data_IF_698496248272
#
_entry.id   IF_698496248272
#
_cell.length_a   1.000
_cell.length_b   1.000
_cell.length_c   1.000
_cell.angle_alpha   90.00
_cell.angle_beta   90.00
_cell.angle_gamma   90.00
#
_symmetry.space_group_name_H-M   'P 1'
#
loop_
_entity.id
_entity.type
_entity.pdbx_description
1 polymer ?
#
# COMPACT_ATOMS: atom_id res chain seq x y z
N UNK A 1 3.24 15.94 -2.15
CA UNK A 1 2.43 16.75 -3.05
C UNK A 1 2.89 16.05 -4.61
N UNK A 2 3.82 15.49 -4.61
CA UNK A 2 4.32 14.73 -6.00
C UNK A 2 3.26 13.70 -6.15
N UNK A 3 2.98 12.70 -4.90
CA UNK A 3 2.20 11.66 -5.49
C UNK A 3 0.35 12.00 -5.85
N UNK A 4 0.18 12.47 -5.32
CA UNK A 4 -1.00 13.18 -5.21
C UNK A 4 -1.59 13.96 -6.67
N UNK A 5 -0.58 14.60 -7.25
CA UNK A 5 0.02 15.49 -8.36
C UNK A 5 -0.38 14.18 -9.67
N UNK A 6 0.40 13.44 -9.27
CA UNK A 6 0.52 11.99 -10.30
C UNK A 6 -0.98 11.45 -10.17
N UNK A 7 -1.51 10.72 -9.09
CA UNK A 7 -3.19 10.41 -8.95
C UNK A 7 -3.88 11.47 -9.76
N UNK A 8 -4.36 12.96 -9.75
CA UNK A 8 -4.49 13.93 -10.52
C UNK A 8 -4.40 13.46 -11.88
N UNK A 9 -3.44 13.56 -12.61
CA UNK A 9 -2.87 13.36 -13.72
C UNK A 9 -3.35 12.14 -14.36
N UNK A 10 -2.97 10.86 -13.53
CA UNK A 10 -3.27 9.51 -14.05
C UNK A 10 -4.79 9.37 -13.98
N UNK A 11 -5.39 9.15 -12.80
CA UNK A 11 -6.89 8.78 -12.43
C UNK A 11 -8.24 9.78 -12.74
N UNK A 12 -8.11 11.37 -12.88
CA UNK A 12 -9.06 12.22 -12.29
C UNK A 12 -8.84 12.97 -13.99
N UNK A 13 -7.66 13.01 -14.80
CA UNK A 13 -8.07 13.72 -16.16
C UNK A 13 -9.08 13.43 -17.12
N UNK A 14 -9.42 12.30 -17.85
CA UNK A 14 -10.54 11.38 -18.23
C UNK A 14 -11.46 11.06 -17.48
N UNK A 15 -12.06 11.60 -16.12
CA UNK A 15 -12.83 10.91 -14.98
C UNK A 15 -14.36 11.07 -15.81
N UNK A 16 -14.80 10.12 -16.16
CA UNK A 16 -15.89 9.66 -16.72
C UNK A 16 -16.61 8.49 -15.56
N UNK A 17 -18.00 9.01 -14.80
CA UNK A 17 -18.42 8.64 -13.54
C UNK A 17 -19.28 7.36 -14.14
N UNK A 18 -19.20 6.25 -13.67
CA UNK A 18 -20.48 5.24 -14.11
C UNK A 18 -20.33 4.66 -12.78
N UNK A 19 -21.85 4.25 -12.16
CA UNK A 19 -22.35 4.00 -11.15
C UNK A 19 -21.94 2.72 -11.21
N UNK A 20 -21.69 2.15 -9.73
CA UNK A 20 -20.91 0.56 -9.43
C UNK A 20 -21.78 0.48 -8.12
N UNK A 21 -22.06 -0.98 -7.39
CA UNK A 21 -22.41 -1.18 -6.23
C UNK A 21 -21.48 -1.86 -5.91
N UNK A 22 -20.72 -1.35 -4.62
CA UNK A 22 -19.84 -1.65 -4.09
C UNK A 22 -20.21 -1.69 -2.61
N UNK A 23 -19.87 -3.38 -2.17
CA UNK A 23 -20.32 -3.70 -0.56
C UNK A 23 -21.89 -3.06 -0.36
N UNK A 24 -22.63 -3.07 -1.23
CA UNK A 24 -24.28 -2.61 -0.90
C UNK A 24 -24.87 -0.90 -0.76
N UNK A 25 -23.36 -0.53 -1.37
CA UNK A 25 -23.51 0.56 -1.31
C UNK A 25 -22.96 1.38 -3.09
N UNK A 26 -23.97 2.34 -3.43
CA UNK A 26 -23.82 2.90 -4.87
C UNK A 26 -22.56 3.71 -4.72
N UNK A 27 -21.60 3.62 -5.65
CA UNK A 27 -20.46 4.48 -5.69
C UNK A 27 -20.20 5.05 -7.30
N UNK A 28 -19.71 5.60 -7.82
CA UNK A 28 -19.35 6.41 -8.73
C UNK A 28 -17.56 6.06 -8.91
N UNK A 29 -17.26 4.61 -9.69
CA UNK A 29 -16.27 5.16 -10.49
C UNK A 29 -15.52 5.51 -11.65
N UNK A 30 -14.46 5.50 -11.66
CA UNK A 30 -14.13 6.04 -12.91
C UNK A 30 -14.17 5.27 -14.15
N UNK A 31 -14.68 4.89 -15.16
CA UNK A 31 -14.68 3.76 -15.85
C UNK A 31 -13.53 3.65 -16.67
N UNK A 32 -12.31 5.03 -16.82
CA UNK A 32 -11.46 4.94 -18.01
C UNK A 32 -10.31 4.95 -17.17
N UNK A 33 -10.14 4.33 -15.85
CA UNK A 33 -8.80 4.09 -14.77
C UNK A 33 -8.93 2.78 -14.96
N UNK A 34 -8.35 1.86 -15.53
CA UNK A 34 -7.66 0.50 -15.73
C UNK A 34 -6.62 0.75 -14.72
N UNK A 35 -5.28 1.64 -14.46
CA UNK A 35 -4.90 2.00 -14.26
C UNK A 35 -4.59 1.49 -11.92
N UNK A 36 -3.58 0.50 -11.87
CA UNK A 36 -3.69 0.46 -10.58
C UNK A 36 -3.53 1.65 -9.86
N UNK A 37 -3.68 1.88 -8.03
CA UNK A 37 -3.46 2.84 -7.35
C UNK A 37 -1.78 2.74 -7.38
N UNK A 38 -1.27 4.06 -8.34
CA UNK A 38 0.35 4.13 -8.59
C UNK A 38 0.69 4.73 -7.68
N UNK A 39 -0.07 5.54 -6.61
CA UNK A 39 0.70 6.26 -5.28
C UNK A 39 0.56 5.47 -4.24
N UNK A 40 -0.09 4.00 -4.24
CA UNK A 40 0.00 3.00 -3.44
C UNK A 40 1.13 2.50 -3.23
N UNK A 41 1.07 1.55 -4.86
CA UNK A 41 2.51 1.40 -5.12
C UNK A 41 3.67 1.54 -5.09
N UNK A 42 3.68 2.68 -5.33
CA UNK A 42 5.33 3.50 -5.46
C UNK A 42 5.56 3.45 -4.09
N UNK A 43 4.76 3.90 -2.73
CA UNK A 43 4.99 3.96 -1.52
C UNK A 43 5.34 2.20 -0.59
N UNK A 44 4.73 1.92 -1.17
CA UNK A 44 5.21 0.03 -0.83
C UNK A 44 6.51 0.38 -1.29
N UNK A 45 6.91 0.50 -2.47
CA UNK A 45 8.50 0.10 -3.03
C UNK A 45 9.22 1.28 -2.01
N UNK A 46 8.70 2.20 -1.96
CA UNK A 46 9.70 2.93 -1.21
C UNK A 46 9.95 2.32 -0.08
N UNK A 47 9.23 1.63 1.15
CA UNK A 47 8.86 1.00 2.11
C UNK A 47 10.04 0.23 2.00
N UNK A 48 9.73 -0.49 1.20
CA UNK A 48 10.36 -1.88 1.11
C UNK A 48 12.15 -1.56 0.55
N UNK A 49 12.11 -0.70 -0.35
CA UNK A 49 13.75 0.33 -0.22
C UNK A 49 14.44 0.40 1.18
N UNK A 50 13.54 1.13 2.25
CA UNK A 50 14.16 1.86 3.45
C UNK A 50 14.49 0.46 4.02
N UNK A 51 13.45 -0.44 4.13
CA UNK A 51 13.39 -1.40 4.89
C UNK A 51 14.02 -2.24 4.67
N UNK A 52 14.48 -2.79 3.37
CA UNK A 52 15.43 -3.58 3.21
C UNK A 52 17.22 -2.91 3.91
N UNK A 53 17.49 -1.57 3.36
CA UNK A 53 18.57 -0.61 3.85
C UNK A 53 18.08 -0.87 5.47
N UNK A 54 17.57 -0.29 6.48
CA UNK A 54 17.63 -0.96 7.87
C UNK A 54 17.55 -2.45 8.10
N UNK A 55 17.69 -3.76 7.21
CA UNK A 55 17.90 -4.70 7.40
C UNK A 55 19.17 -4.97 7.49
N UNK A 56 19.98 -4.30 6.43
CA UNK A 56 21.11 -4.21 6.09
C UNK A 56 22.33 -3.80 7.20
N UNK A 57 21.75 -2.72 7.81
CA UNK A 57 22.84 -1.99 8.68
C UNK A 57 22.04 -2.40 10.47
N UNK A 58 21.14 -2.85 10.68
CA UNK A 58 20.67 -3.37 12.20
C UNK A 58 20.38 -5.17 12.08
N UNK A 59 20.47 -5.56 11.12
CA UNK A 59 19.94 -7.37 10.90
C UNK A 59 18.56 -7.70 10.92
N UNK A 60 17.75 -6.67 11.07
CA UNK A 60 15.93 -6.59 11.33
C UNK A 60 15.51 -6.52 10.03
N UNK A 61 15.19 -7.58 9.73
CA UNK A 61 14.35 -7.83 8.25
C UNK A 61 12.56 -7.55 8.80
N UNK A 62 12.20 -7.64 9.23
CA UNK A 62 10.98 -7.22 9.72
C UNK A 62 9.86 -6.13 9.08
N UNK A 63 10.65 -5.04 9.04
CA UNK A 63 10.21 -3.87 7.74
C UNK A 63 10.03 -4.46 6.44
N UNK A 64 10.77 -5.05 6.01
CA UNK A 64 10.67 -5.86 4.80
C UNK A 64 10.30 -6.62 4.48
N UNK A 65 9.62 -8.16 5.56
CA UNK A 65 9.20 -8.49 5.50
C UNK A 65 7.43 -8.30 5.44
N UNK A 66 7.13 -7.35 6.32
CA UNK A 66 6.10 -7.06 6.26
C UNK A 66 5.50 -5.94 5.08
N UNK A 67 6.62 -5.31 4.53
CA UNK A 67 6.15 -4.58 3.27
C UNK A 67 5.93 -5.51 1.86
N UNK A 68 6.55 -6.09 1.89
CA UNK A 68 6.54 -7.77 0.79
C UNK A 68 5.08 -8.11 0.91
N UNK A 69 4.71 -8.65 2.32
CA UNK A 69 2.61 -9.30 2.38
C UNK A 69 2.26 -7.61 2.18
N UNK A 70 2.22 -6.74 2.40
CA UNK A 70 1.78 -5.22 1.91
C UNK A 70 1.73 -5.32 0.29
N UNK A 71 2.70 -5.47 -0.59
CA UNK A 71 3.33 -5.98 -1.86
C UNK A 71 2.04 -6.71 -2.59
N UNK A 72 2.13 -8.17 -1.89
CA UNK A 72 1.36 -9.11 -2.56
C UNK A 72 0.09 -8.75 -2.05
N UNK A 73 -0.42 -8.55 -0.88
CA UNK A 73 -1.53 -8.37 -0.74
C UNK A 73 -2.70 -7.36 -1.75
N UNK A 74 -1.78 -6.16 -1.49
CA UNK A 74 -2.51 -5.40 -2.33
C UNK A 74 -2.16 -5.66 -3.88
N UNK A 75 -1.65 -6.92 -4.35
CA UNK A 75 -1.71 -7.05 -6.03
C UNK A 75 -3.01 -8.08 -5.95
N UNK A 76 -3.49 -8.62 -5.19
CA UNK A 76 -4.69 -9.42 -5.02
C UNK A 76 -5.87 -8.49 -5.47
N UNK A 77 -6.52 -8.70 -6.80
CA UNK A 77 -7.40 -8.23 -6.68
C UNK A 77 -8.98 -8.11 -5.55
N UNK A 78 -9.61 -7.36 -5.05
CA UNK A 78 -10.37 -7.79 -4.18
C UNK A 78 -11.64 -8.47 -4.49
N UNK A 79 -12.25 -8.36 -5.93
CA UNK A 79 -13.29 -9.52 -6.28
C UNK A 79 -12.55 -10.58 -5.89
N UNK A 80 -11.78 -11.20 -5.80
CA UNK A 80 -11.14 -12.84 -5.45
C UNK A 80 -11.45 -13.21 -3.89
N UNK A 81 -11.11 -12.37 -2.93
CA UNK A 81 -10.89 -12.50 -1.96
C UNK A 81 -11.82 -11.46 -0.67
N UNK A 82 -12.31 -10.46 -1.12
CA UNK A 82 -12.81 -9.33 -0.12
C UNK A 82 -11.60 -8.27 -0.03
N UNK A 83 -12.57 -7.40 0.61
CA UNK A 83 -11.55 -6.13 1.00
C UNK A 83 -10.61 -6.45 2.32
N UNK A 84 -11.23 -7.90 3.05
CA UNK A 84 -10.24 -7.87 4.08
C UNK A 84 -9.07 -8.50 4.25
N UNK A 85 -8.57 -9.04 2.89
CA UNK A 85 -7.28 -9.27 2.63
C UNK A 85 -6.28 -8.09 2.71
N UNK A 86 -6.89 -6.57 1.73
CA UNK A 86 -5.96 -5.39 1.78
C UNK A 86 -5.62 -4.61 3.04
N UNK A 87 -6.81 -4.88 3.84
CA UNK A 87 -6.87 -4.20 5.21
C UNK A 87 -5.79 -4.69 6.12
N UNK A 88 -6.08 -6.28 5.90
CA UNK A 88 -5.10 -7.06 6.98
C UNK A 88 -3.98 -7.22 6.42
N UNK A 89 -3.38 -6.91 5.52
CA UNK A 89 -2.04 -6.63 5.11
C UNK A 89 -1.76 -5.23 5.18
N UNK A 90 -2.27 -4.04 5.03
CA UNK A 90 -1.89 -2.86 6.33
C UNK A 90 -1.83 -3.16 6.90
N UNK A 91 -2.64 -3.93 8.07
CA UNK A 91 -2.73 -4.05 9.90
C UNK A 91 -1.00 -4.83 10.12
N UNK A 92 -0.71 -5.60 9.26
CA UNK A 92 0.67 -6.61 9.29
C UNK A 92 1.94 -5.60 9.02
N UNK A 93 1.05 -4.76 7.97
CA UNK A 93 2.59 -3.61 7.51
C UNK A 93 3.16 -2.62 8.64
N UNK A 94 1.39 -2.21 9.25
CA UNK A 94 1.63 -1.06 10.81
C UNK A 94 2.36 -1.76 11.51
N UNK A 95 1.95 -2.85 12.18
CA UNK A 95 2.77 -3.82 12.99
C UNK A 95 4.07 -3.96 12.59
N UNK A 96 4.80 -3.79 11.34
CA UNK A 96 5.77 -4.00 10.46
C UNK A 96 6.63 -3.02 11.14
N UNK A 97 6.07 -1.32 10.65
CA UNK A 97 6.63 -0.37 11.41
C UNK A 97 6.94 -0.31 13.43
N UNK A 98 5.88 -0.45 13.70
CA UNK A 98 6.18 -0.25 15.27
C UNK A 98 6.91 -1.40 15.97
N UNK A 99 7.26 -2.71 15.48
CA UNK A 99 8.20 -3.30 16.15
C UNK A 99 9.79 -2.87 15.24
N UNK A 100 9.39 -2.64 14.28
CA UNK A 100 11.11 -1.98 13.45
C UNK A 100 10.99 -0.55 14.39
N UNK A 101 10.53 0.80 14.77
CA UNK A 101 10.91 1.49 16.04
C UNK A 101 10.88 0.93 16.99
N UNK A 102 10.53 0.12 18.05
CA UNK A 102 10.83 -0.73 19.00
C UNK A 102 12.47 -0.85 19.45
N UNK A 103 12.78 -1.52 18.06
CA UNK A 103 13.97 -2.68 17.44
C UNK A 103 15.46 -1.21 17.78
N UNK A 104 14.66 -0.62 16.80
CA UNK A 104 15.71 1.36 16.45
C UNK A 104 15.80 1.84 17.60
N UNK A 105 14.79 1.72 18.49
CA UNK A 105 15.15 2.17 20.09
C UNK A 105 16.15 1.75 20.86
N UNK A 106 15.85 0.22 20.71
CA UNK A 106 16.96 -0.47 21.68
C UNK A 106 18.54 -0.31 21.18
N UNK A 107 18.64 -0.17 19.93
CA UNK A 107 20.14 -0.13 19.69
C UNK A 107 20.55 1.11 19.39
N UNK A 108 19.91 2.12 19.81
CA UNK A 108 20.42 3.58 19.50
C UNK A 108 20.47 4.38 20.96
N UNK A 109 21.23 3.09 21.76
CA UNK A 109 21.70 3.26 23.31
C UNK A 109 23.44 3.23 23.81
#
# INVERSE_FOLDING_TARGET
MGLIILDLDTYYRDFKPVPVIHEGTLRYSNASAMTPPLPAVITVLLVLTIGSLIWLETGWAWLCLSALVMLIGSAIPPKLVGPAMGSGAELILMIGFWATEIHLQAVSF
#
